data_IF_952992976260
#
_entry.id   IF_952992976260
#
_cell.length_a   1.000
_cell.length_b   1.000
_cell.length_c   1.000
_cell.angle_alpha   90.00
_cell.angle_beta   90.00
_cell.angle_gamma   90.00
#
_symmetry.space_group_name_H-M   'P 1'
#
loop_
_entity.id
_entity.type
_entity.pdbx_description
1 polymer ?
#
# COMPACT_ATOMS: atom_id res chain seq x y z
N UNK A 1 -15.41 -72.06 -55.88
CA UNK A 1 -15.98 -70.47 -55.16
C UNK A 1 -16.77 -70.57 -54.86
N UNK A 2 -17.42 -71.15 -53.75
CA UNK A 2 -18.31 -71.03 -52.95
C UNK A 2 -18.10 -71.14 -51.53
N UNK A 3 -17.51 -71.53 -51.11
CA UNK A 3 -16.78 -71.29 -49.72
C UNK A 3 -15.75 -70.16 -49.33
N UNK A 4 -15.29 -69.47 -50.19
CA UNK A 4 -14.78 -68.06 -49.87
C UNK A 4 -15.90 -66.92 -49.39
N UNK A 5 -16.78 -66.86 -50.09
CA UNK A 5 -18.44 -66.38 -50.31
C UNK A 5 -18.91 -66.50 -48.48
N UNK A 6 -19.19 -67.66 -48.05
CA UNK A 6 -19.39 -67.97 -46.66
C UNK A 6 -18.81 -67.97 -45.74
N UNK A 7 -17.69 -67.59 -45.97
CA UNK A 7 -16.77 -67.27 -44.47
C UNK A 7 -16.39 -65.74 -44.59
N UNK A 8 -16.53 -65.03 -45.65
CA UNK A 8 -16.87 -63.49 -45.94
C UNK A 8 -17.83 -62.30 -45.50
N UNK A 9 -18.93 -63.55 -45.13
CA UNK A 9 -20.21 -63.09 -44.93
C UNK A 9 -19.97 -63.52 -43.63
N UNK A 10 -19.59 -64.27 -42.89
CA UNK A 10 -19.82 -64.65 -41.12
C UNK A 10 -18.82 -63.66 -40.63
N UNK A 11 -17.41 -63.34 -41.23
CA UNK A 11 -17.18 -62.07 -40.90
C UNK A 11 -17.37 -60.90 -40.50
N UNK A 12 -17.97 -60.37 -41.94
CA UNK A 12 -18.71 -59.35 -42.35
C UNK A 12 -20.41 -59.71 -41.28
N UNK A 13 -20.64 -60.21 -40.96
CA UNK A 13 -21.70 -60.14 -39.48
C UNK A 13 -21.09 -60.18 -38.69
N UNK A 14 -19.96 -60.74 -38.14
CA UNK A 14 -19.32 -60.84 -36.76
C UNK A 14 -18.86 -59.48 -36.41
N UNK A 15 -18.43 -58.50 -37.81
CA UNK A 15 -18.18 -57.52 -37.96
C UNK A 15 -18.90 -56.59 -37.50
N UNK A 16 -19.88 -56.57 -38.15
CA UNK A 16 -21.67 -55.92 -37.90
C UNK A 16 -21.93 -55.89 -36.51
N UNK A 17 -22.13 -56.87 -35.68
CA UNK A 17 -22.66 -57.13 -34.55
C UNK A 17 -21.92 -56.82 -33.76
N UNK A 18 -20.37 -56.38 -33.60
CA UNK A 18 -19.04 -56.01 -33.25
C UNK A 18 -19.68 -54.55 -32.90
N UNK A 19 -19.96 -53.83 -34.45
CA UNK A 19 -19.80 -52.39 -34.88
C UNK A 19 -21.31 -51.88 -33.84
N UNK A 20 -22.36 -52.82 -33.93
CA UNK A 20 -23.50 -52.59 -33.71
C UNK A 20 -23.14 -52.35 -31.99
N UNK A 21 -22.89 -53.57 -31.27
CA UNK A 21 -22.54 -53.53 -29.73
C UNK A 21 -21.20 -51.94 -29.24
N UNK A 22 -20.69 -51.30 -30.43
CA UNK A 22 -20.33 -50.14 -29.89
C UNK A 22 -20.91 -49.43 -30.03
N UNK A 23 -21.55 -49.00 -31.17
CA UNK A 23 -22.45 -48.15 -31.30
C UNK A 23 -23.72 -47.97 -29.94
N UNK A 24 -23.75 -49.33 -29.82
CA UNK A 24 -24.98 -48.95 -28.59
C UNK A 24 -24.94 -48.58 -27.61
N UNK A 25 -23.26 -49.34 -26.87
CA UNK A 25 -22.67 -48.69 -25.89
C UNK A 25 -22.42 -47.34 -25.91
N UNK A 26 -21.87 -46.50 -27.32
CA UNK A 26 -21.46 -45.29 -27.25
C UNK A 26 -22.78 -44.25 -26.98
N UNK A 27 -23.92 -44.80 -28.07
CA UNK A 27 -25.23 -44.35 -27.41
C UNK A 27 -25.67 -44.40 -26.32
N UNK A 28 -25.80 -45.18 -25.31
CA UNK A 28 -26.02 -45.60 -23.99
C UNK A 28 -24.81 -44.27 -23.01
N UNK A 29 -23.57 -44.30 -23.43
CA UNK A 29 -23.02 -43.51 -22.92
C UNK A 29 -23.15 -42.10 -23.37
N UNK A 30 -23.80 -41.65 -24.56
CA UNK A 30 -24.55 -40.40 -24.84
C UNK A 30 -25.65 -40.14 -24.05
N UNK A 31 -26.81 -40.64 -24.27
CA UNK A 31 -27.83 -40.63 -23.74
C UNK A 31 -27.64 -40.27 -21.86
N UNK A 32 -26.31 -41.44 -21.36
CA UNK A 32 -25.99 -40.96 -20.34
C UNK A 32 -25.72 -39.55 -19.62
N UNK A 33 -24.82 -38.96 -20.47
CA UNK A 33 -23.75 -38.08 -20.42
C UNK A 33 -25.05 -36.75 -20.28
N UNK A 34 -25.99 -36.78 -21.38
CA UNK A 34 -26.91 -35.66 -22.00
C UNK A 34 -27.90 -35.88 -20.57
N UNK A 35 -28.48 -37.14 -19.56
CA UNK A 35 -29.31 -36.91 -18.47
C UNK A 35 -28.41 -36.74 -17.48
N UNK A 36 -26.64 -36.55 -17.40
CA UNK A 36 -26.24 -36.06 -16.25
C UNK A 36 -26.02 -34.66 -16.38
N UNK A 37 -26.13 -34.03 -17.58
CA UNK A 37 -25.83 -33.02 -17.73
C UNK A 37 -27.53 -32.28 -17.37
N UNK A 38 -28.69 -32.56 -17.91
CA UNK A 38 -29.60 -32.22 -17.65
C UNK A 38 -29.99 -32.29 -15.81
N UNK A 39 -29.53 -33.69 -15.21
CA UNK A 39 -29.52 -33.59 -13.81
C UNK A 39 -29.07 -32.34 -13.31
N UNK A 40 -27.88 -31.78 -13.66
CA UNK A 40 -26.86 -31.36 -12.95
C UNK A 40 -27.35 -29.77 -13.58
N UNK A 41 -27.96 -29.46 -14.61
CA UNK A 41 -28.98 -28.10 -14.90
C UNK A 41 -30.13 -28.27 -14.04
N UNK A 42 -30.91 -29.41 -14.02
CA UNK A 42 -31.86 -29.33 -12.80
C UNK A 42 -31.53 -28.94 -11.39
N UNK A 43 -30.72 -29.95 -11.26
CA UNK A 43 -30.22 -29.54 -9.56
C UNK A 43 -29.55 -28.46 -8.81
N UNK A 44 -29.19 -27.71 -10.10
CA UNK A 44 -28.74 -26.01 -10.17
C UNK A 44 -30.33 -25.25 -9.74
N UNK A 45 -30.97 -25.74 -11.04
CA UNK A 45 -33.03 -24.69 -10.57
C UNK A 45 -33.34 -24.69 -9.19
N UNK A 46 -33.30 -26.32 -8.65
CA UNK A 46 -33.77 -26.22 -7.84
C UNK A 46 -33.30 -25.92 -6.61
N UNK A 47 -31.94 -25.72 -6.81
CA UNK A 47 -31.09 -25.02 -5.92
C UNK A 47 -31.33 -23.52 -5.94
N UNK A 48 -31.97 -23.13 -7.14
CA UNK A 48 -31.81 -21.70 -7.02
C UNK A 48 -33.40 -21.45 -6.52
N UNK A 49 -34.40 -22.21 -6.85
CA UNK A 49 -35.70 -21.97 -6.61
C UNK A 49 -35.91 -22.36 -5.04
N UNK A 50 -35.40 -23.80 -4.40
CA UNK A 50 -34.60 -23.44 -2.99
C UNK A 50 -34.27 -22.07 -2.53
N UNK A 51 -32.92 -21.32 -3.20
CA UNK A 51 -32.84 -20.07 -2.39
C UNK A 51 -33.67 -19.36 -2.52
N UNK A 52 -34.59 -19.23 -3.34
CA UNK A 52 -35.35 -18.17 -3.60
C UNK A 52 -36.91 -18.15 -2.72
N UNK A 53 -37.00 -19.35 -2.24
CA UNK A 53 -38.05 -19.79 -1.29
C UNK A 53 -37.44 -19.23 0.03
N UNK A 54 -36.27 -19.20 0.50
CA UNK A 54 -35.78 -19.28 1.81
C UNK A 54 -35.40 -17.52 1.57
N UNK A 55 -35.27 -16.52 0.38
CA UNK A 55 -34.84 -15.54 -0.01
C UNK A 55 -36.61 -14.63 0.05
N UNK A 56 -37.41 -15.25 0.20
CA UNK A 56 -38.28 -14.73 -0.63
C UNK A 56 -39.20 -13.50 0.72
N UNK A 57 -39.39 -14.28 2.07
CA UNK A 57 -39.28 -13.57 2.96
C UNK A 57 -38.95 -12.57 3.51
N UNK A 58 -37.80 -12.10 3.30
CA UNK A 58 -36.63 -10.92 3.86
C UNK A 58 -36.45 -9.78 2.47
N UNK A 59 -36.74 -10.44 1.31
CA UNK A 59 -36.83 -10.14 -0.15
C UNK A 59 -37.92 -8.90 0.25
N UNK A 60 -39.06 -9.74 0.31
CA UNK A 60 -40.02 -8.43 0.55
C UNK A 60 -40.50 -7.63 1.51
N UNK A 61 -39.68 -7.86 2.71
CA UNK A 61 -39.89 -7.24 4.02
C UNK A 61 -38.93 -6.48 3.73
N UNK A 62 -37.40 -6.44 3.44
CA UNK A 62 -36.15 -5.51 3.68
C UNK A 62 -35.56 -5.33 2.51
N UNK A 63 -35.99 -5.75 1.12
CA UNK A 63 -35.33 -5.54 0.01
C UNK A 63 -34.30 -6.23 -0.51
N UNK A 64 -34.09 -7.22 0.37
CA UNK A 64 -32.03 -7.84 0.58
C UNK A 64 -32.52 -9.56 0.82
N UNK A 65 -31.76 -10.16 0.07
CA UNK A 65 -31.80 -11.65 0.22
C UNK A 65 -31.39 -11.81 1.65
N UNK A 66 -31.72 -13.06 2.09
CA UNK A 66 -31.52 -13.34 3.10
C UNK A 66 -29.64 -13.97 2.76
N UNK A 67 -29.64 -15.22 1.89
CA UNK A 67 -28.28 -15.83 1.45
C UNK A 67 -27.91 -15.58 -0.25
N UNK A 68 -26.97 -14.93 -0.64
CA UNK A 68 -26.45 -15.06 -2.19
C UNK A 68 -25.83 -13.17 -2.30
N UNK A 69 -25.33 -13.84 -3.45
CA UNK A 69 -24.25 -12.47 -3.52
C UNK A 69 -24.85 -11.14 -4.17
N UNK A 70 -24.50 -9.91 -3.71
CA UNK A 70 -24.96 -9.01 -4.10
C UNK A 70 -24.71 -8.51 -6.04
N UNK A 71 -25.74 -8.22 -6.33
CA UNK A 71 -25.83 -8.07 -7.62
C UNK A 71 -24.46 -6.89 -8.69
N UNK A 72 -23.93 -7.12 -9.33
CA UNK A 72 -22.79 -6.17 -10.03
C UNK A 72 -23.23 -4.99 -10.70
N UNK A 73 -22.65 -4.18 -10.40
CA UNK A 73 -23.37 -2.82 -10.63
C UNK A 73 -22.90 -3.01 -12.37
N UNK A 74 -24.30 -2.20 -13.14
CA UNK A 74 -24.73 -1.60 -14.42
C UNK A 74 -24.19 -0.47 -15.15
N UNK A 75 -24.26 -0.22 -16.26
CA UNK A 75 -23.95 1.18 -16.59
C UNK A 75 -25.36 1.97 -16.06
N UNK A 76 -26.84 1.35 -16.20
CA UNK A 76 -27.27 2.62 -15.18
C UNK A 76 -27.86 2.51 -13.74
N UNK A 77 -26.99 1.03 -13.47
CA UNK A 77 -26.94 1.40 -12.05
C UNK A 77 -25.45 0.85 -11.50
N UNK A 78 -24.74 1.82 -11.23
CA UNK A 78 -23.19 1.44 -11.11
C UNK A 78 -22.77 1.08 -9.78
N UNK A 79 -23.59 1.24 -8.59
CA UNK A 79 -22.97 0.23 -7.66
C UNK A 79 -23.16 -0.95 -7.32
N UNK A 80 -22.35 -1.86 -7.17
CA UNK A 80 -22.82 -2.92 -6.43
C UNK A 80 -23.49 -3.43 -5.48
N UNK A 81 -24.80 -4.20 -5.65
CA UNK A 81 -25.24 -4.31 -5.38
C UNK A 81 -24.68 -4.92 -3.42
N UNK A 82 -25.43 -4.91 -2.21
CA UNK A 82 -25.25 -5.50 -1.20
C UNK A 82 -25.83 -7.12 -1.37
N UNK A 83 -24.73 -7.65 -1.07
CA UNK A 83 -24.77 -8.90 -0.33
C UNK A 83 -26.13 -9.40 0.98
N UNK A 84 -26.38 -11.15 0.65
CA UNK A 84 -27.68 -11.45 1.53
C UNK A 84 -27.09 -11.00 2.97
N UNK A 85 -27.63 -10.92 3.74
CA UNK A 85 -28.00 -10.32 5.55
C UNK A 85 -27.19 -11.56 6.08
N UNK A 86 -27.34 -13.15 5.76
CA UNK A 86 -26.85 -13.55 6.49
C UNK A 86 -25.27 -14.11 5.72
N UNK A 87 -25.36 -14.48 4.73
CA UNK A 87 -24.55 -15.02 3.93
C UNK A 87 -24.23 -14.09 2.31
N UNK A 88 -23.38 -13.48 1.80
CA UNK A 88 -23.08 -12.99 0.62
C UNK A 88 -22.31 -12.33 0.24
N UNK A 89 -21.36 -12.37 -0.51
CA UNK A 89 -20.30 -11.36 -0.95
C UNK A 89 -21.43 -10.10 -1.46
N UNK A 90 -20.92 -8.96 -1.07
CA UNK A 90 -21.08 -7.60 -2.31
C UNK A 90 -20.54 -7.51 -3.88
N UNK A 91 -21.96 -7.08 -4.51
CA UNK A 91 -21.30 -6.65 -5.80
C UNK A 91 -20.68 -5.98 -6.15
N UNK A 92 -19.60 -6.74 -7.67
CA UNK A 92 -18.40 -5.38 -7.75
C UNK A 92 -19.39 -3.92 -8.38
N UNK A 93 -18.64 -3.04 -8.41
CA UNK A 93 -18.78 -1.61 -8.87
C UNK A 93 -18.77 -1.56 -10.25
N UNK A 94 -19.15 -0.93 -11.49
CA UNK A 94 -19.33 -0.98 -12.58
C UNK A 94 -18.11 -0.07 -12.89
N UNK A 95 -17.54 -0.58 -14.07
CA UNK A 95 -16.44 0.27 -14.74
C UNK A 95 -16.81 0.90 -16.52
N UNK A 96 -17.19 1.82 -16.49
CA UNK A 96 -17.06 2.33 -17.43
C UNK A 96 -16.56 2.50 -18.46
N UNK A 97 -17.20 2.51 -19.79
CA UNK A 97 -16.23 2.42 -21.12
C UNK A 97 -16.03 3.38 -21.96
N UNK A 98 -17.08 4.01 -21.30
CA UNK A 98 -17.13 5.75 -22.37
C UNK A 98 -16.83 6.82 -21.48
N UNK A 99 -15.71 7.73 -21.78
CA UNK A 99 -15.24 8.87 -21.24
C UNK A 99 -16.21 9.54 -20.18
N UNK A 100 -15.96 9.93 -19.41
CA UNK A 100 -16.27 11.07 -18.13
C UNK A 100 -17.46 9.97 -17.66
N UNK A 101 -17.88 8.45 -17.79
CA UNK A 101 -18.67 7.74 -16.99
C UNK A 101 -18.12 7.36 -15.58
N UNK A 102 -18.93 7.64 -14.59
CA UNK A 102 -18.85 7.34 -13.50
C UNK A 102 -18.26 5.93 -13.09
N UNK A 103 -17.39 5.80 -12.27
CA UNK A 103 -17.54 4.48 -11.67
C UNK A 103 -18.43 3.99 -10.51
N UNK A 104 -18.70 2.68 -10.47
CA UNK A 104 -19.60 2.34 -9.42
C UNK A 104 -18.55 1.93 -8.18
N UNK A 105 -19.25 2.13 -6.76
CA UNK A 105 -18.61 1.42 -5.34
C UNK A 105 -18.73 0.06 -5.46
N UNK A 106 -18.01 -0.56 -5.23
CA UNK A 106 -18.49 -1.98 -4.90
C UNK A 106 -19.37 -2.02 -3.60
N UNK A 107 -20.33 -2.87 -3.64
CA UNK A 107 -22.00 -3.24 -2.29
C UNK A 107 -21.02 -3.95 -1.28
N UNK A 108 -21.54 -3.88 -0.29
CA UNK A 108 -21.56 -4.13 1.01
C UNK A 108 -21.91 -5.67 1.18
N UNK A 109 -20.98 -6.57 1.80
CA UNK A 109 -21.47 -8.07 2.48
C UNK A 109 -22.30 -7.04 3.81
N UNK A 110 -23.47 -8.56 4.03
CA UNK A 110 -23.65 -8.83 5.23
C UNK A 110 -23.13 -9.16 6.52
N UNK A 111 -23.82 -10.41 7.36
CA UNK A 111 -22.73 -10.66 8.41
C UNK A 111 -21.75 -11.34 7.94
N UNK A 112 -21.72 -12.60 7.19
CA UNK A 112 -20.58 -12.90 6.12
C UNK A 112 -20.64 -12.86 4.84
N UNK A 113 -19.34 -12.69 4.25
CA UNK A 113 -19.42 -12.40 3.11
C UNK A 113 -17.82 -11.30 2.68
N UNK A 114 -17.46 -11.53 1.87
CA UNK A 114 -16.54 -10.43 1.30
C UNK A 114 -17.35 -8.68 0.80
N UNK A 115 -16.62 -7.89 0.59
CA UNK A 115 -16.90 -6.18 -0.12
C UNK A 115 -16.50 -6.85 -1.53
N UNK A 116 -17.62 -6.40 -2.19
CA UNK A 116 -17.41 -6.12 -4.06
C UNK A 116 -16.24 -5.32 -4.21
N UNK A 117 -15.93 -5.53 -5.04
CA UNK A 117 -14.75 -4.83 -5.85
C UNK A 117 -15.30 -3.17 -6.14
N UNK A 118 -14.41 -2.43 -6.24
CA UNK A 118 -15.16 -0.53 -6.77
C UNK A 118 -14.55 -0.78 -7.75
N UNK A 119 -15.33 -0.23 -9.17
CA UNK A 119 -15.31 -0.19 -10.50
C UNK A 119 -14.22 0.78 -10.81
N UNK A 120 -13.74 0.70 -12.12
CA UNK A 120 -12.58 1.58 -12.43
C UNK A 120 -12.88 2.63 -12.85
N UNK A 121 -12.52 3.32 -12.78
CA UNK A 121 -12.74 4.85 -13.57
C UNK A 121 -12.78 4.61 -14.85
N UNK A 122 -13.21 5.64 -15.63
CA UNK A 122 -13.31 6.15 -17.14
C UNK A 122 -12.26 6.49 -17.38
N UNK A 123 -11.57 6.35 -18.14
CA UNK A 123 -9.96 7.17 -18.97
C UNK A 123 -10.89 8.09 -19.50
N UNK A 124 -10.50 9.99 -19.45
CA UNK A 124 -10.74 11.08 -19.94
C UNK A 124 -10.79 10.70 -21.70
N UNK A 125 -11.79 12.02 -22.14
CA UNK A 125 -11.56 11.98 -23.63
C UNK A 125 -10.74 13.26 -23.60
N UNK A 126 -11.28 13.76 -25.17
CA UNK A 126 -10.65 15.43 -25.93
C UNK A 126 -11.12 16.21 -24.97
N UNK A 127 -12.33 16.14 -24.04
CA UNK A 127 -13.41 17.29 -23.60
C UNK A 127 -13.48 16.95 -22.09
N UNK A 128 -13.17 15.46 -21.48
CA UNK A 128 -13.38 15.25 -20.05
C UNK A 128 -12.51 14.41 -19.32
N UNK A 129 -12.22 14.83 -18.11
CA UNK A 129 -10.96 14.34 -17.36
C UNK A 129 -11.42 13.01 -17.20
N UNK A 130 -10.16 12.17 -16.45
CA UNK A 130 -10.50 10.48 -15.67
C UNK A 130 -11.08 10.63 -14.91
N UNK A 131 -12.37 9.74 -14.96
CA UNK A 131 -12.97 9.64 -13.68
C UNK A 131 -12.56 9.01 -12.07
N UNK A 132 -12.56 8.91 -11.07
CA UNK A 132 -11.81 8.59 -10.22
C UNK A 132 -12.71 6.78 -9.88
N UNK A 133 -11.83 5.88 -9.73
CA UNK A 133 -11.86 4.66 -9.13
C UNK A 133 -13.11 4.28 -8.13
N UNK A 134 -14.72 3.60 -7.94
CA UNK A 134 -15.38 3.47 -7.44
C UNK A 134 -14.44 2.61 -5.35
N UNK A 135 -15.17 3.20 -4.83
CA UNK A 135 -14.86 2.32 -3.63
C UNK A 135 -14.80 0.96 -3.55
N UNK A 136 -13.97 0.13 -2.79
CA UNK A 136 -14.14 -1.18 -2.97
C UNK A 136 -16.05 -0.96 -1.45
N UNK A 137 -16.17 -2.00 -1.25
CA UNK A 137 -17.53 -2.50 -0.43
C UNK A 137 -16.94 -3.07 1.31
N UNK A 138 -17.64 -2.88 2.20
CA UNK A 138 -17.04 -3.14 3.06
C UNK A 138 -17.51 -4.69 3.48
N UNK A 139 -16.28 -5.61 4.04
CA UNK A 139 -16.78 -7.09 4.47
C UNK A 139 -17.69 -7.19 5.69
N UNK A 140 -18.03 -8.41 5.41
CA UNK A 140 -19.10 -8.83 6.26
C UNK A 140 -18.78 -8.51 8.05
N UNK A 141 -19.90 -8.01 8.52
CA UNK A 141 -20.13 -7.89 10.33
C UNK A 141 -19.43 -8.52 10.85
N UNK A 142 -18.75 -10.38 11.10
CA UNK A 142 -18.49 -11.51 11.63
C UNK A 142 -17.22 -11.46 10.90
N UNK A 143 -17.84 -12.28 9.79
CA UNK A 143 -16.73 -12.50 8.94
C UNK A 143 -16.18 -11.91 7.39
N UNK A 144 -14.99 -11.37 6.77
CA UNK A 144 -15.09 -11.06 5.52
C UNK A 144 -14.29 -9.91 5.47
N UNK A 145 -13.29 -9.82 4.01
CA UNK A 145 -12.78 -9.01 3.47
C UNK A 145 -13.52 -7.80 3.17
N UNK A 146 -12.84 -6.35 3.18
CA UNK A 146 -13.17 -5.38 2.49
C UNK A 146 -12.92 -5.83 1.12
N UNK A 147 -13.59 -4.85 0.10
CA UNK A 147 -13.14 -5.22 -1.42
C UNK A 147 -12.86 -4.36 -1.63
N UNK A 148 -11.58 -4.31 -2.63
CA UNK A 148 -10.49 -3.48 -3.18
C UNK A 148 -11.47 -2.29 -3.75
N UNK A 149 -10.66 -1.05 -3.55
CA UNK A 149 -11.19 0.17 -4.58
C UNK A 149 -10.47 0.14 -6.26
N UNK A 150 -11.25 0.74 -6.41
CA UNK A 150 -11.64 0.78 -8.42
C UNK A 150 -9.89 1.52 -8.51
N UNK A 151 -9.19 1.33 -9.47
CA UNK A 151 -8.36 2.29 -10.41
C UNK A 151 -8.80 3.53 -10.59
N UNK A 152 -8.38 5.01 -10.79
CA UNK A 152 -8.58 5.63 -11.17
C UNK A 152 -8.39 5.81 -13.16
N UNK A 153 -9.20 6.55 -13.25
CA UNK A 153 -9.60 6.54 -15.11
C UNK A 153 -7.68 7.55 -15.47
N UNK A 154 -7.49 7.32 -16.60
CA UNK A 154 -5.99 7.81 -17.33
C UNK A 154 -6.31 9.08 -18.25
N UNK A 155 -5.99 10.17 -18.42
CA UNK A 155 -6.13 11.13 -18.81
C UNK A 155 -4.61 11.30 -20.43
N UNK A 156 -5.39 11.84 -21.17
CA UNK A 156 -4.28 12.27 -22.51
C UNK A 156 -4.31 13.72 -22.87
N UNK A 157 -5.95 14.51 -22.87
CA UNK A 157 -6.16 16.07 -22.98
C UNK A 157 -5.12 16.82 -21.96
N UNK A 158 -4.95 17.80 -22.88
CA UNK A 158 -4.05 19.04 -21.75
C UNK A 158 -5.44 19.54 -21.38
N UNK A 159 -4.70 20.05 -20.40
CA UNK A 159 -5.37 20.31 -18.88
C UNK A 159 -6.47 19.57 -18.21
N UNK A 160 -6.47 18.37 -18.48
CA UNK A 160 -7.11 17.42 -17.80
C UNK A 160 -6.79 16.39 -16.69
N UNK A 161 -7.22 16.70 -15.55
CA UNK A 161 -6.77 15.75 -14.75
C UNK A 161 -6.84 14.04 -14.71
N UNK A 162 -6.38 13.42 -14.35
CA UNK A 162 -6.67 12.06 -14.19
C UNK A 162 -7.79 11.58 -12.85
N UNK A 163 -8.10 10.43 -13.04
CA UNK A 163 -9.00 10.06 -11.98
C UNK A 163 -8.04 9.69 -10.65
N UNK A 164 -8.37 9.60 -9.26
CA UNK A 164 -8.10 9.05 -8.09
C UNK A 164 -8.23 7.56 -7.56
N UNK A 165 -7.77 6.81 -7.38
CA UNK A 165 -8.05 5.61 -6.80
C UNK A 165 -8.99 5.51 -5.86
N UNK A 166 -9.60 4.61 -6.13
CA UNK A 166 -10.81 4.40 -5.12
C UNK A 166 -10.54 3.45 -3.65
N UNK A 167 -10.77 4.21 -2.40
CA UNK A 167 -10.49 3.55 -1.18
C UNK A 167 -10.70 1.95 -1.12
N UNK A 168 -9.82 0.98 -0.69
CA UNK A 168 -10.45 -0.09 -0.20
C UNK A 168 -11.37 0.06 1.03
N UNK A 169 -12.28 -0.93 0.80
CA UNK A 169 -13.50 -1.26 1.83
C UNK A 169 -12.63 -2.02 3.50
N UNK A 170 -13.60 -1.43 4.10
CA UNK A 170 -12.95 -1.96 5.55
C UNK A 170 -13.53 -3.64 5.92
N UNK A 171 -13.07 -4.22 6.79
CA UNK A 171 -13.82 -5.35 7.46
C UNK A 171 -14.01 -4.46 9.11
N UNK A 172 -14.96 -5.63 9.41
CA UNK A 172 -15.52 -5.40 10.75
C UNK A 172 -15.02 -6.17 12.05
N UNK A 173 -15.39 -7.39 11.92
CA UNK A 173 -15.01 -8.18 13.42
C UNK A 173 -13.74 -9.02 12.84
N UNK A 174 -13.89 -9.78 11.72
CA UNK A 174 -12.65 -10.59 11.44
C UNK A 174 -12.62 -10.92 9.81
N UNK A 175 -11.45 -10.22 9.27
CA UNK A 175 -10.98 -9.72 7.97
C UNK A 175 -10.04 -9.20 7.61
N UNK A 176 -9.28 -9.10 6.39
CA UNK A 176 -8.14 -8.09 6.06
C UNK A 176 -8.91 -6.63 5.60
N UNK A 177 -8.55 -5.59 5.54
CA UNK A 177 -8.97 -4.57 4.87
C UNK A 177 -8.84 -4.75 3.43
N UNK A 178 -9.55 -4.21 2.46
CA UNK A 178 -9.50 -4.33 1.28
C UNK A 178 -8.47 -2.80 0.60
N UNK A 179 -7.27 -3.37 -0.45
CA UNK A 179 -6.56 -2.50 -1.12
C UNK A 179 -7.16 -1.30 -1.54
N UNK A 180 -6.10 -0.10 -1.70
CA UNK A 180 -7.24 1.25 -2.19
C UNK A 180 -6.29 0.73 -3.86
N UNK A 181 -7.10 1.32 -4.43
CA UNK A 181 -7.35 1.72 -5.81
C UNK A 181 -6.12 2.72 -6.38
N UNK A 182 -5.43 2.13 -7.35
CA UNK A 182 -4.21 2.98 -8.07
C UNK A 182 -4.80 3.96 -8.57
N UNK A 183 -4.29 5.29 -8.60
CA UNK A 183 -4.52 6.63 -9.24
C UNK A 183 -4.33 6.61 -10.86
N UNK A 184 -5.01 7.00 -11.49
CA UNK A 184 -4.86 7.30 -12.57
C UNK A 184 -3.89 8.08 -13.54
N UNK A 185 -2.93 7.56 -14.62
CA UNK A 185 -1.88 7.94 -14.95
C UNK A 185 -2.65 9.65 -16.00
N UNK A 186 -1.66 10.72 -16.11
CA UNK A 186 -1.63 11.86 -17.23
C UNK A 186 -0.55 12.16 -17.82
N UNK A 187 -1.13 11.64 -19.05
CA UNK A 187 0.03 11.54 -20.31
C UNK A 187 0.00 13.37 -20.57
N UNK A 188 -0.27 13.92 -20.51
CA UNK A 188 -1.34 15.55 -21.04
C UNK A 188 -0.15 15.89 -21.79
N UNK A 189 -1.17 16.46 -23.24
CA UNK A 189 -0.83 16.64 -24.15
C UNK A 189 0.40 18.04 -24.39
N UNK A 190 1.25 17.87 -25.34
CA UNK A 190 2.33 18.76 -25.31
C UNK A 190 2.08 20.13 -25.61
N UNK A 191 1.46 21.08 -24.62
CA UNK A 191 1.12 22.19 -24.42
C UNK A 191 1.98 23.28 -23.15
N UNK A 192 2.57 23.89 -23.10
CA UNK A 192 2.72 24.85 -22.09
C UNK A 192 1.82 25.54 -21.26
N UNK A 193 2.12 25.39 -19.90
CA UNK A 193 1.15 25.61 -19.00
C UNK A 193 0.37 24.79 -18.64
N UNK A 194 -0.20 23.12 -18.95
CA UNK A 194 -0.10 22.63 -19.08
C UNK A 194 -0.95 21.72 -17.76
N UNK A 195 -1.51 22.11 -16.53
CA UNK A 195 -1.68 21.64 -15.20
C UNK A 195 -2.40 20.08 -15.09
N UNK A 196 -2.19 19.22 -15.82
CA UNK A 196 -1.97 17.86 -16.14
C UNK A 196 -2.14 17.24 -15.15
N UNK A 197 -2.53 16.77 -13.79
CA UNK A 197 -1.92 16.44 -12.80
C UNK A 197 -2.48 14.71 -12.34
N UNK A 198 -1.87 13.71 -12.20
CA UNK A 198 -2.40 12.30 -12.09
C UNK A 198 -2.74 12.21 -11.01
N UNK A 199 -3.66 11.30 -10.81
CA UNK A 199 -4.84 11.01 -9.92
C UNK A 199 -3.88 10.33 -8.65
N UNK A 200 -4.61 10.80 -7.56
CA UNK A 200 -3.81 10.04 -6.14
C UNK A 200 -4.20 8.62 -6.26
N UNK A 201 -3.84 7.43 -5.37
CA UNK A 201 -4.00 6.24 -4.93
C UNK A 201 -4.85 6.49 -3.87
N UNK A 202 -6.17 5.50 -3.90
CA UNK A 202 -6.85 4.93 -2.71
C UNK A 202 -6.46 4.64 -1.46
N UNK A 203 -7.02 5.68 -0.71
CA UNK A 203 -6.45 4.71 0.85
C UNK A 203 -6.68 3.30 0.79
N UNK A 204 -5.58 2.27 1.43
CA UNK A 204 -6.54 1.28 1.98
C UNK A 204 -7.47 0.83 3.01
N UNK A 205 -8.15 -0.06 3.41
CA UNK A 205 -9.38 -0.36 4.02
C UNK A 205 -8.82 -0.56 5.24
N UNK A 206 -9.46 -0.31 6.50
CA UNK A 206 -9.01 -0.86 7.81
C UNK A 206 -9.63 -2.33 8.21
N UNK A 207 -9.32 -2.64 8.95
CA UNK A 207 -9.44 -3.75 9.80
C UNK A 207 -9.97 -3.54 11.16
N UNK A 208 -11.21 -4.30 11.39
CA UNK A 208 -11.96 -3.66 12.54
C UNK A 208 -11.10 -4.16 13.80
N UNK A 209 -11.40 -5.75 14.27
CA UNK A 209 -11.01 -6.31 15.92
C UNK A 209 -9.24 -7.13 15.12
N UNK A 210 -10.40 -7.92 14.36
CA UNK A 210 -9.11 -8.74 13.88
C UNK A 210 -8.99 -8.74 12.48
N UNK A 211 -7.78 -9.10 12.07
CA UNK A 211 -7.23 -8.87 10.56
C UNK A 211 -6.12 -7.37 10.29
N UNK A 212 -5.54 -7.89 8.98
CA UNK A 212 -4.64 -6.69 8.50
C UNK A 212 -5.04 -5.55 7.46
N UNK A 213 -4.58 -4.28 7.75
CA UNK A 213 -4.93 -3.53 7.31
C UNK A 213 -4.59 -3.26 6.01
N UNK A 214 -5.51 -2.91 4.91
CA UNK A 214 -5.35 -2.68 3.29
C UNK A 214 -4.12 -2.24 2.81
N UNK A 215 -3.17 -2.45 2.14
CA UNK A 215 -2.35 -1.21 1.41
C UNK A 215 -2.85 -0.21 0.86
N UNK A 216 -2.38 0.96 0.53
CA UNK A 216 -2.63 2.16 -0.45
C UNK A 216 -2.44 1.66 -1.59
N UNK A 217 -3.18 2.59 -2.32
CA UNK A 217 -3.07 2.45 -3.76
C UNK A 217 -1.58 3.46 -4.42
N UNK A 218 -1.32 3.22 -5.18
CA UNK A 218 -0.21 3.90 -5.88
C UNK A 218 -0.51 5.08 -6.69
N UNK A 219 0.09 6.51 -6.61
CA UNK A 219 -0.63 7.44 -7.11
C UNK A 219 -0.05 7.14 -8.60
N UNK A 220 -0.94 7.75 -9.26
CA UNK A 220 -0.62 7.75 -11.19
C UNK A 220 0.90 8.72 -11.53
N UNK A 221 0.63 8.09 -12.57
CA UNK A 221 1.88 8.87 -13.27
C UNK A 221 2.14 10.19 -13.88
N UNK A 222 2.62 11.23 -14.05
CA UNK A 222 2.42 12.49 -15.12
C UNK A 222 3.79 12.73 -15.76
N UNK A 223 4.06 11.95 -17.42
CA UNK A 223 4.59 12.02 -17.92
C UNK A 223 4.16 13.24 -19.07
N UNK A 224 5.16 14.17 -20.06
CA UNK A 224 5.02 14.55 -21.02
C UNK A 224 6.09 15.01 -21.49
N UNK A 225 6.41 15.33 -22.70
CA UNK A 225 8.10 14.95 -23.50
C UNK A 225 8.42 16.16 -23.13
N UNK A 226 8.02 17.43 -22.55
CA UNK A 226 8.71 18.61 -22.54
C UNK A 226 8.55 19.09 -20.88
N UNK A 227 9.57 19.76 -20.33
CA UNK A 227 9.52 19.96 -19.04
C UNK A 227 8.80 20.62 -18.22
N UNK A 228 7.44 20.93 -18.78
CA UNK A 228 6.08 21.81 -18.20
C UNK A 228 5.10 20.59 -18.37
N UNK A 229 5.34 19.09 -17.51
CA UNK A 229 4.06 18.41 -17.58
C UNK A 229 3.43 18.92 -16.13
N UNK A 230 2.20 17.86 -15.56
CA UNK A 230 1.57 18.07 -14.66
C UNK A 230 2.37 17.14 -13.65
N UNK A 231 1.89 17.09 -12.35
CA UNK A 231 2.45 16.63 -11.21
C UNK A 231 2.00 15.34 -10.86
N UNK A 232 2.86 14.43 -9.89
CA UNK A 232 2.65 12.96 -10.32
C UNK A 232 1.40 13.20 -8.61
N UNK A 233 0.87 12.07 -8.96
CA UNK A 233 -0.04 11.31 -7.85
C UNK A 233 0.66 11.07 -6.72
N UNK A 234 -0.18 11.43 -5.57
CA UNK A 234 0.17 10.88 -3.95
C UNK A 234 -0.31 9.33 -3.63
N UNK A 235 0.47 8.98 -3.21
CA UNK A 235 -0.02 7.42 -2.92
C UNK A 235 -0.86 7.71 -1.88
N UNK A 236 -1.79 6.43 -1.59
CA UNK A 236 -2.41 6.19 -0.98
C UNK A 236 -2.05 6.21 0.35
N UNK A 237 -2.93 6.35 1.80
CA UNK A 237 -2.25 5.56 3.38
C UNK A 237 -2.93 3.85 3.60
N UNK A 238 -2.05 3.14 3.67
CA UNK A 238 -2.22 2.10 4.16
C UNK A 238 -3.37 2.40 5.41
N UNK A 239 -4.26 0.90 5.11
CA UNK A 239 -5.58 0.81 6.13
C UNK A 239 -4.76 0.16 7.47
N UNK A 240 -5.01 0.86 8.54
CA UNK A 240 -5.03 0.25 10.19
C UNK A 240 -5.38 -1.33 9.96
N UNK A 241 -4.92 -2.08 11.22
CA UNK A 241 -5.10 -3.05 11.46
C UNK A 241 -5.97 -3.18 12.50
N UNK A 242 -6.41 -4.41 12.96
CA UNK A 242 -8.15 -4.83 13.57
C UNK A 242 -7.21 -4.41 14.68
N UNK A 243 -8.23 -4.19 15.55
CA UNK A 243 -7.82 -3.35 16.92
C UNK A 243 -6.86 -4.31 18.38
N UNK A 244 -7.32 -5.43 17.86
CA UNK A 244 -6.24 -6.42 18.74
C UNK A 244 -4.91 -7.21 18.48
N UNK A 245 -5.42 -7.90 16.97
CA UNK A 245 -4.52 -8.36 16.40
C UNK A 245 -4.41 -8.25 14.48
N UNK A 246 -3.30 -7.32 14.09
CA UNK A 246 -3.38 -7.66 12.77
C UNK A 246 -2.10 -7.10 12.62
N UNK A 247 -1.35 -6.86 10.78
CA UNK A 247 -0.48 -5.92 10.38
C UNK A 247 -1.76 -4.77 9.95
N UNK A 248 -0.45 -3.27 9.87
CA UNK A 248 -0.85 -2.27 9.39
C UNK A 248 -0.84 -2.63 7.68
N UNK A 249 -1.68 -1.45 6.86
CA UNK A 249 -1.65 -1.94 5.62
C UNK A 249 -0.22 -1.09 5.09
N UNK A 250 0.83 -1.14 4.48
CA UNK A 250 1.52 -0.88 3.63
C UNK A 250 0.92 0.55 2.98
N UNK A 251 1.77 1.34 3.06
CA UNK A 251 1.62 3.01 2.34
C UNK A 251 1.50 2.87 0.82
N UNK A 252 0.86 3.77 0.22
CA UNK A 252 1.17 3.73 -1.50
C UNK A 252 2.51 4.42 -1.76
N UNK A 253 3.16 4.00 -2.90
CA UNK A 253 4.52 4.67 -3.32
C UNK A 253 3.45 5.85 -4.42
N UNK A 254 4.17 7.32 -4.31
CA UNK A 254 3.86 8.51 -5.21
C UNK A 254 4.31 7.72 -6.41
N UNK A 255 3.39 8.74 -7.74
CA UNK A 255 3.61 8.97 -8.88
C UNK A 255 4.74 9.19 -9.45
N UNK A 256 5.29 9.06 -10.67
CA UNK A 256 6.68 9.71 -11.29
C UNK A 256 6.04 11.25 -11.72
N UNK A 257 6.63 11.78 -11.66
CA UNK A 257 6.78 13.64 -13.18
C UNK A 257 7.97 13.71 -13.37
N UNK A 258 7.62 14.84 -14.63
CA UNK A 258 8.49 15.62 -15.15
C UNK A 258 8.73 17.03 -14.26
N UNK A 259 7.48 17.33 -13.72
CA UNK A 259 7.25 18.40 -12.45
C UNK A 259 7.76 18.18 -10.76
N UNK A 260 6.92 17.55 -10.32
CA UNK A 260 7.31 17.63 -9.04
C UNK A 260 6.53 16.23 -8.77
N UNK A 261 7.61 15.23 -8.00
CA UNK A 261 6.90 13.30 -7.34
C UNK A 261 5.74 13.84 -6.58
N UNK A 262 4.84 12.90 -7.07
CA UNK A 262 4.00 12.44 -5.88
C UNK A 262 4.22 12.40 -4.81
N UNK A 263 3.92 12.43 -3.38
CA UNK A 263 4.47 12.07 -2.12
C UNK A 263 3.98 10.56 -2.06
N UNK A 264 4.74 10.12 -1.02
CA UNK A 264 4.29 8.67 -0.41
C UNK A 264 3.40 8.70 0.35
N UNK A 265 2.48 8.00 0.68
CA UNK A 265 1.37 7.09 1.17
C UNK A 265 1.60 6.98 2.90
N UNK A 266 1.00 7.33 3.82
CA UNK A 266 1.65 6.67 5.35
C UNK A 266 1.06 5.15 5.43
N UNK A 267 2.13 4.37 6.32
CA UNK A 267 1.38 2.83 6.77
C UNK A 267 0.86 3.08 7.92
N UNK A 268 -0.25 1.93 7.77
CA UNK A 268 -1.06 1.56 8.64
C UNK A 268 -0.64 1.04 9.81
N UNK A 269 -0.99 1.34 10.98
CA UNK A 269 -0.85 1.06 12.41
C UNK A 269 -0.87 -0.38 12.90
N UNK A 270 -0.47 -1.28 13.87
CA UNK A 270 -0.07 -2.60 13.95
C UNK A 270 -1.53 -2.62 15.07
N UNK A 271 -2.23 -3.60 15.02
CA UNK A 271 -3.17 -4.25 16.34
C UNK A 271 -2.19 -4.21 17.87
N UNK A 272 -3.40 -3.75 18.75
CA UNK A 272 -2.73 -3.48 19.76
C UNK A 272 -2.26 -4.81 20.44
N UNK A 273 -2.29 -5.83 20.47
CA UNK A 273 -1.17 -7.00 21.30
C UNK A 273 -0.39 -8.12 20.31
N UNK A 274 -0.92 -7.73 18.56
CA UNK A 274 0.04 -8.77 18.03
C UNK A 274 0.13 -7.96 16.67
N UNK A 275 1.05 -7.83 16.36
CA UNK A 275 0.97 -7.26 14.45
C UNK A 275 2.36 -6.48 14.62
N UNK A 276 2.93 -5.91 13.11
CA UNK A 276 3.56 -4.94 12.53
C UNK A 276 3.40 -3.95 12.08
N UNK A 277 3.89 -2.94 12.14
CA UNK A 277 3.49 -1.63 11.82
C UNK A 277 4.17 -1.68 10.25
N UNK A 278 3.29 -0.75 9.20
CA UNK A 278 3.07 -0.69 7.80
C UNK A 278 4.31 0.18 8.00
N UNK A 279 5.35 0.06 6.63
CA UNK A 279 6.00 0.64 6.22
C UNK A 279 5.23 2.00 5.52
N UNK A 280 5.72 3.08 5.31
CA UNK A 280 5.03 4.39 4.58
C UNK A 280 5.55 3.91 2.94
N UNK A 281 5.11 4.62 1.88
CA UNK A 281 5.21 4.04 0.89
C UNK A 281 6.61 5.54 0.34
N UNK A 282 7.10 5.16 -0.95
CA UNK A 282 8.29 6.19 -1.14
C UNK A 282 7.22 6.71 -2.10
N UNK A 283 7.93 8.05 -2.24
CA UNK A 283 7.80 9.16 -3.14
C UNK A 283 7.90 8.30 -4.90
N UNK A 284 7.27 9.54 -5.54
CA UNK A 284 7.61 9.35 -7.49
C UNK A 284 9.23 10.16 -7.57
N UNK A 285 9.02 9.80 -8.84
CA UNK A 285 10.80 10.33 -9.50
C UNK A 285 9.84 11.78 -10.05
N UNK A 286 10.92 12.81 -9.49
CA UNK A 286 10.68 13.92 -10.66
C UNK A 286 11.51 15.06 -10.23
N UNK A 287 11.01 16.32 -11.04
CA UNK A 287 12.49 17.88 -10.69
C UNK A 287 12.31 18.18 -9.28
N UNK A 288 10.84 18.84 -9.47
CA UNK A 288 10.69 18.61 -7.71
C UNK A 288 10.29 17.68 -6.96
N UNK A 289 10.76 17.87 -5.25
CA UNK A 289 10.26 16.35 -4.49
C UNK A 289 9.46 16.84 -4.14
N UNK A 290 8.93 15.23 -2.78
CA UNK A 290 7.79 15.09 -2.17
C UNK A 290 8.52 14.57 -1.06
N UNK A 291 7.50 14.46 -0.31
CA UNK A 291 7.66 13.56 1.26
C UNK A 291 7.14 12.74 0.87
N UNK A 292 8.21 11.27 1.47
CA UNK A 292 7.76 9.90 1.65
C UNK A 292 7.19 9.51 2.88
N UNK A 293 6.21 8.75 2.35
CA UNK A 293 5.31 8.81 3.87
C UNK A 293 5.33 8.30 5.28
N UNK A 294 5.25 8.49 6.02
CA UNK A 294 5.70 8.11 7.48
C UNK A 294 5.57 6.48 7.78
N UNK A 295 6.41 5.54 8.39
CA UNK A 295 6.02 4.84 8.94
C UNK A 295 4.64 4.47 9.65
N UNK A 296 4.21 3.19 10.27
CA UNK A 296 2.58 2.95 10.78
C UNK A 296 3.04 3.11 12.46
N UNK A 297 2.71 2.86 13.49
CA UNK A 297 2.72 2.63 14.86
C UNK A 297 2.62 1.49 15.14
N UNK A 298 3.16 0.84 16.22
CA UNK A 298 3.01 -0.46 16.75
C UNK A 298 2.19 -0.22 17.86
N UNK A 299 1.26 -1.15 18.32
CA UNK A 299 0.63 -1.50 19.66
C UNK A 299 1.33 -1.34 20.79
N UNK A 300 0.81 -2.77 21.64
CA UNK A 300 1.85 -2.63 23.24
C UNK A 300 2.87 -3.62 22.51
N UNK A 301 3.18 -4.02 21.66
CA UNK A 301 4.28 -4.71 21.47
C UNK A 301 4.84 -4.81 20.10
N UNK A 302 5.71 -4.91 19.14
CA UNK A 302 5.97 -4.80 17.81
C UNK A 302 7.06 -3.62 17.43
N UNK A 303 7.75 -3.83 15.96
CA UNK A 303 8.41 -3.00 15.84
C UNK A 303 7.42 -1.21 15.03
N UNK A 304 8.09 -0.24 15.21
CA UNK A 304 7.43 1.03 14.11
C UNK A 304 7.53 0.46 12.47
N UNK A 305 7.08 0.88 11.90
CA UNK A 305 7.06 0.91 10.29
C UNK A 305 8.29 2.04 10.16
N UNK A 306 9.13 1.65 9.05
CA UNK A 306 10.06 2.26 8.32
C UNK A 306 9.07 3.45 7.70
N UNK A 307 9.81 5.07 7.54
CA UNK A 307 9.48 5.89 6.77
C UNK A 307 9.81 5.61 5.34
N UNK A 308 8.82 6.02 4.25
CA UNK A 308 8.71 6.28 2.99
C UNK A 308 10.21 6.76 2.38
N UNK A 309 10.98 6.09 1.62
CA UNK A 309 12.55 7.16 1.01
C UNK A 309 11.39 8.12 -0.18
N UNK A 310 12.22 9.24 -0.32
CA UNK A 310 12.16 10.47 -1.22
C UNK A 310 13.40 10.55 -2.55
N UNK A 311 12.88 10.51 -3.65
CA UNK A 311 13.48 10.78 -4.60
C UNK A 311 12.93 11.68 -5.37
N UNK A 312 14.04 12.89 -6.16
CA UNK A 312 13.77 14.08 -7.11
C UNK A 312 15.54 14.93 -7.29
N UNK A 313 15.12 15.64 -8.03
CA UNK A 313 16.35 16.60 -8.66
C UNK A 313 16.18 17.68 -7.34
N UNK A 314 15.58 18.07 -6.73
CA UNK A 314 15.36 19.43 -5.75
C UNK A 314 14.10 19.36 -4.94
N UNK A 315 14.75 19.03 -3.38
CA UNK A 315 13.68 18.98 -2.65
C UNK A 315 12.64 17.86 -2.08
N UNK A 316 14.09 16.67 -1.89
CA UNK A 316 13.15 15.06 -1.54
C UNK A 316 13.36 15.30 0.26
N UNK A 317 12.40 14.68 0.67
CA UNK A 317 12.44 14.35 2.15
C UNK A 317 11.61 13.39 2.39
N UNK A 318 12.57 12.34 2.81
CA UNK A 318 12.25 11.27 3.72
C UNK A 318 11.49 11.08 4.64
N UNK A 319 10.35 9.94 4.92
CA UNK A 319 9.09 10.03 5.67
C UNK A 319 9.78 10.01 7.34
N UNK A 320 9.05 10.10 8.55
CA UNK A 320 9.49 9.69 9.74
C UNK A 320 8.94 8.25 9.74
N UNK A 321 10.04 7.61 10.56
CA UNK A 321 9.75 6.17 11.02
C UNK A 321 8.41 6.19 11.86
N UNK A 322 7.65 5.23 12.45
CA UNK A 322 6.39 4.91 12.88
C UNK A 322 7.00 4.59 14.34
N UNK A 323 6.30 4.78 15.68
CA UNK A 323 6.54 4.08 16.96
C UNK A 323 7.07 2.60 17.27
N UNK A 324 7.74 2.57 18.06
CA UNK A 324 7.77 0.78 18.49
C UNK A 324 6.48 0.73 19.41
N UNK A 325 6.90 -0.32 19.91
CA UNK A 325 5.13 -0.69 20.82
C UNK A 325 5.26 -0.13 22.09
N UNK A 326 4.35 0.35 22.82
CA UNK A 326 4.16 0.77 24.08
C UNK A 326 5.30 0.44 25.02
N UNK A 327 5.26 -1.33 25.51
CA UNK A 327 5.78 -1.71 26.77
C UNK A 327 7.34 -2.44 25.65
N UNK A 328 7.16 -2.88 24.91
CA UNK A 328 8.19 -3.29 23.98
C UNK A 328 8.17 -3.16 22.46
N UNK A 329 9.40 -2.86 21.91
CA UNK A 329 9.44 -2.34 20.76
C UNK A 329 10.50 -1.05 20.46
N UNK A 330 10.97 -2.05 18.98
CA UNK A 330 11.86 -0.71 18.40
C UNK A 330 11.32 0.53 17.32
N UNK A 331 11.27 1.52 17.48
CA UNK A 331 11.07 2.81 16.75
C UNK A 331 11.13 2.01 15.02
N UNK A 332 10.25 2.55 14.10
CA UNK A 332 10.97 2.17 12.85
C UNK A 332 11.95 3.43 12.16
N UNK A 333 12.69 3.09 11.06
CA UNK A 333 13.76 3.93 10.80
C UNK A 333 13.07 4.91 9.81
N UNK A 334 13.81 6.10 9.93
CA UNK A 334 13.34 6.79 9.12
C UNK A 334 13.80 6.42 7.38
N UNK A 335 13.01 7.40 6.66
CA UNK A 335 13.28 7.43 4.85
C UNK A 335 14.11 8.28 4.59
N UNK A 336 15.15 7.65 3.60
CA UNK A 336 16.31 8.10 3.30
C UNK A 336 15.76 9.40 1.82
N UNK A 337 16.22 10.66 2.03
CA UNK A 337 16.18 11.51 0.94
C UNK A 337 17.21 11.44 0.00
N UNK A 338 17.27 11.11 -1.18
CA UNK A 338 17.89 11.24 -2.48
C UNK A 338 17.66 12.09 -3.97
N UNK A 339 18.94 12.79 -4.19
CA UNK A 339 18.90 13.56 -5.65
C UNK A 339 19.59 13.40 -6.72
N UNK A 340 19.45 14.08 -7.93
CA UNK A 340 20.54 13.82 -8.88
C UNK A 340 20.64 14.94 -9.57
N UNK A 341 20.78 16.06 -8.95
CA UNK A 341 21.29 17.24 -9.63
C UNK A 341 22.32 18.03 -8.71
N UNK A 342 23.17 17.62 -9.31
CA UNK A 342 24.57 18.70 -8.64
C UNK A 342 24.77 19.97 -9.09
N UNK A 343 23.75 20.24 -9.94
CA UNK A 343 23.97 21.71 -10.42
C UNK A 343 23.16 22.70 -9.83
N UNK A 344 22.12 22.51 -9.22
CA UNK A 344 21.31 23.13 -8.02
C UNK A 344 21.21 22.89 -6.85
N UNK A 345 20.79 24.03 -6.10
CA UNK A 345 21.19 23.61 -4.45
C UNK A 345 19.93 22.81 -3.98
N UNK A 346 20.20 21.56 -4.23
CA UNK A 346 19.20 20.27 -3.83
C UNK A 346 18.63 20.03 -2.59
N UNK A 347 17.74 20.74 -1.76
CA UNK A 347 17.92 20.54 -0.22
C UNK A 347 17.16 18.82 0.29
N UNK A 348 18.17 18.11 0.38
CA UNK A 348 17.33 16.65 0.69
C UNK A 348 17.67 16.46 2.50
N UNK A 349 16.46 15.98 3.03
CA UNK A 349 15.89 16.20 4.30
C UNK A 349 15.59 14.56 4.83
N UNK A 350 16.52 13.95 5.17
CA UNK A 350 16.20 12.75 5.89
C UNK A 350 15.00 12.21 6.94
N UNK A 351 14.23 11.38 6.96
CA UNK A 351 13.05 11.16 7.54
C UNK A 351 13.81 11.31 8.84
N UNK A 352 12.93 11.27 10.05
CA UNK A 352 13.60 10.96 11.53
C UNK A 352 13.29 8.97 11.85
N UNK A 353 13.96 8.81 12.44
CA UNK A 353 13.62 7.22 13.21
C UNK A 353 12.31 7.81 14.23
N UNK A 354 11.38 6.44 14.36
CA UNK A 354 10.54 6.55 15.08
C UNK A 354 11.28 6.52 16.90
N UNK A 355 10.15 6.79 18.03
CA UNK A 355 10.73 6.71 19.23
C UNK A 355 10.49 4.78 19.71
N UNK A 356 11.28 4.81 20.55
CA UNK A 356 10.53 3.39 21.30
C UNK A 356 9.85 3.44 22.12
N UNK A 357 8.91 2.63 22.74
CA UNK A 357 8.29 2.65 23.85
C UNK A 357 8.90 2.41 25.62
N UNK A 358 8.04 2.09 26.24
CA UNK A 358 9.39 1.67 27.78
C UNK A 358 10.39 1.32 27.84
N UNK A 359 10.56 -0.13 26.57
CA UNK A 359 11.71 -0.76 26.42
C UNK A 359 11.95 -0.93 24.91
N UNK A 360 13.26 -1.15 24.42
CA UNK A 360 13.64 -0.94 22.62
C UNK A 360 14.62 0.09 22.19
N UNK A 361 14.85 -0.06 21.53
CA UNK A 361 15.54 0.98 20.41
C UNK A 361 15.20 2.38 19.80
N UNK A 362 15.45 3.13 19.71
CA UNK A 362 15.13 4.08 18.84
C UNK A 362 15.54 3.80 17.42
N UNK A 363 14.66 4.14 16.44
CA UNK A 363 14.80 4.13 14.99
C UNK A 363 16.09 4.56 14.20
N UNK A 364 16.85 4.33 13.54
CA UNK A 364 17.93 5.21 12.75
C UNK A 364 16.96 6.06 11.91
N UNK A 365 17.86 7.29 11.92
CA UNK A 365 17.32 8.26 11.26
C UNK A 365 17.86 8.19 9.94
N UNK A 366 16.71 8.57 8.70
CA UNK A 366 17.13 8.69 7.27
C UNK A 366 18.09 9.26 6.56
N UNK A 367 19.38 8.55 5.61
CA UNK A 367 20.03 9.49 5.05
C UNK A 367 19.43 10.24 3.87
N UNK A 368 20.55 11.47 3.61
CA UNK A 368 20.04 12.78 2.73
C UNK A 368 21.59 12.22 1.90
N UNK A 369 21.60 12.32 0.55
CA UNK A 369 22.11 11.78 -0.88
C UNK A 369 22.16 13.16 -1.52
N UNK A 370 22.16 14.34 -1.42
CA UNK A 370 21.83 15.32 -2.06
C UNK A 370 23.20 16.59 -2.30
N UNK A 371 23.59 17.31 -2.66
CA UNK A 371 24.28 18.39 -2.85
C UNK A 371 24.22 19.73 -1.70
N UNK A 372 23.17 19.51 -0.62
CA UNK A 372 22.62 20.03 0.38
C UNK A 372 21.49 19.02 1.12
N UNK A 373 22.54 18.48 1.88
CA UNK A 373 21.81 17.44 2.80
C UNK A 373 21.77 17.42 4.26
N UNK A 374 20.72 17.46 5.01
CA UNK A 374 20.65 17.04 6.38
C UNK A 374 19.84 15.44 6.56
N UNK A 375 20.69 14.58 7.26
CA UNK A 375 20.31 13.59 7.47
C UNK A 375 19.38 13.49 8.79
N UNK A 376 18.58 12.56 9.19
CA UNK A 376 17.78 12.25 9.74
C UNK A 376 17.84 11.83 11.42
N UNK A 377 17.39 12.87 11.95
CA UNK A 377 17.58 12.94 13.35
C UNK A 377 16.93 11.23 13.91
N UNK A 378 18.15 10.34 14.77
CA UNK A 378 17.88 9.00 15.42
C UNK A 378 16.42 8.99 16.14
N UNK A 379 15.65 8.39 16.44
CA UNK A 379 14.24 8.34 17.37
C UNK A 379 14.88 7.91 18.76
N UNK A 380 14.01 8.32 20.07
CA UNK A 380 14.36 7.94 21.24
C UNK A 380 14.36 6.33 21.80
N UNK A 381 14.99 5.97 22.52
CA UNK A 381 15.25 4.47 23.05
C UNK A 381 13.76 4.73 24.32
N UNK A 382 13.94 3.23 24.26
CA UNK A 382 12.60 3.39 25.22
C UNK A 382 12.93 4.10 26.97
N UNK A 383 12.08 4.64 27.24
CA UNK A 383 11.75 5.40 28.43
C UNK A 383 12.67 4.81 29.86
N UNK A 384 12.75 3.67 30.17
CA UNK A 384 12.96 2.97 30.90
C UNK A 384 14.45 2.43 30.57
N UNK A 385 14.51 1.17 29.22
CA UNK A 385 15.88 0.46 28.97
C UNK A 385 15.39 0.58 27.79
N UNK A 386 16.43 1.16 26.80
CA UNK A 386 16.81 1.20 24.92
C UNK A 386 17.71 2.23 24.53
N UNK A 387 18.50 1.59 23.83
CA UNK A 387 19.31 2.61 23.44
C UNK A 387 19.00 3.69 22.30
N UNK A 388 19.40 4.89 21.85
CA UNK A 388 18.83 5.64 21.08
C UNK A 388 19.54 5.01 19.83
N UNK A 389 18.45 5.49 18.45
CA UNK A 389 18.78 5.39 16.92
C UNK A 389 19.74 6.37 17.08
N UNK A 390 20.66 5.74 15.90
CA UNK A 390 21.72 6.55 15.14
C UNK A 390 21.01 7.82 14.16
N UNK A 391 21.64 9.22 14.41
CA UNK A 391 21.31 9.63 13.39
C UNK A 391 21.61 9.33 11.70
N UNK A 392 20.89 9.79 10.90
CA UNK A 392 21.37 9.39 9.42
C UNK A 392 22.32 10.42 8.92
N UNK A 393 23.49 9.80 8.10
CA UNK A 393 24.38 10.67 7.34
C UNK A 393 24.17 11.77 5.55
N UNK A 394 24.99 12.70 5.93
CA UNK A 394 24.84 13.21 3.94
C UNK A 394 25.97 12.37 3.45
N UNK A 395 25.56 12.00 2.32
CA UNK A 395 26.23 11.03 1.36
C UNK A 395 27.22 11.67 0.65
N UNK A 396 26.93 12.82 0.11
CA UNK A 396 27.24 13.72 -1.27
C UNK A 396 28.31 14.71 -1.46
N UNK A 397 29.35 14.92 -1.88
CA UNK A 397 30.46 15.61 -2.20
C UNK A 397 29.50 16.95 -2.99
N UNK A 398 29.60 17.89 -1.79
CA UNK A 398 28.85 18.97 -2.74
C UNK A 398 29.49 20.77 -1.75
N UNK A 399 29.02 21.23 -2.32
CA UNK A 399 29.62 23.21 -2.20
C UNK A 399 28.40 23.76 -0.61
N UNK A 400 27.95 22.86 -0.74
CA UNK A 400 26.78 23.93 0.03
C UNK A 400 26.54 23.04 1.51
N UNK A 401 25.59 23.91 2.94
CA UNK A 401 25.80 23.37 3.83
C UNK A 401 24.77 22.11 4.08
N UNK A 402 25.81 21.21 4.62
CA UNK A 402 25.20 20.05 4.86
C UNK A 402 25.67 19.34 6.71
N UNK A 403 24.67 18.51 6.53
CA UNK A 403 24.53 18.23 8.51
C UNK A 403 23.94 16.93 8.44
N UNK A 404 25.09 16.36 9.20
CA UNK A 404 24.58 14.72 9.61
C UNK A 404 23.35 14.98 11.05
N UNK A 405 22.30 14.11 10.97
CA UNK A 405 20.95 13.94 11.82
C UNK A 405 21.93 13.50 12.95
N UNK A 406 20.99 14.08 13.92
CA UNK A 406 21.80 13.84 15.50
C UNK A 406 20.91 12.35 15.71
N UNK A 407 22.23 11.75 16.72
CA UNK A 407 21.82 10.67 17.40
C UNK A 407 20.61 10.77 18.47
N UNK A 408 20.07 9.93 18.77
CA UNK A 408 18.90 9.77 19.63
C UNK A 408 19.08 9.73 20.82
N UNK A 409 17.88 10.35 21.64
CA UNK A 409 18.28 10.14 23.34
C UNK A 409 17.70 8.41 24.10
N UNK A 410 18.97 7.98 25.18
CA UNK A 410 18.58 6.86 25.28
C UNK A 410 17.47 6.85 26.55
N UNK A 411 16.80 5.69 26.93
CA UNK A 411 16.39 5.83 28.17
C UNK A 411 16.86 5.53 29.91
N UNK A 412 15.98 5.58 30.96
CA UNK A 412 17.50 5.89 32.01
C UNK A 412 18.01 4.74 32.36
N UNK A 413 17.90 3.55 31.42
CA UNK A 413 18.75 2.66 31.25
C UNK A 413 19.40 2.79 29.41
N UNK A 414 20.12 2.76 29.44
CA UNK A 414 20.99 2.85 27.42
C UNK A 414 21.72 3.81 27.22
N UNK A 415 22.52 3.26 25.93
CA UNK A 415 23.48 4.25 25.40
C UNK A 415 22.86 5.69 24.50
N UNK A 416 23.22 6.48 24.47
CA UNK A 416 22.67 7.09 23.24
C UNK A 416 23.38 7.09 21.40
N UNK A 417 22.40 7.45 20.82
CA UNK A 417 22.60 6.85 19.39
C UNK A 417 23.75 7.68 18.98
N UNK A 418 24.49 7.28 17.96
CA UNK A 418 26.00 7.57 16.93
C UNK A 418 25.17 8.99 16.28
N UNK A 419 25.76 9.88 16.36
CA UNK A 419 25.38 11.32 15.22
C UNK A 419 25.63 10.55 13.96
N UNK A 420 25.57 11.37 13.02
CA UNK A 420 25.26 11.02 11.37
C UNK A 420 26.92 11.87 10.67
N UNK A 421 27.35 11.10 9.89
CA UNK A 421 28.42 12.16 9.29
C UNK A 421 27.77 12.91 8.08
N UNK A 422 28.86 13.87 7.89
CA UNK A 422 28.86 14.52 6.76
C UNK A 422 30.00 14.67 5.67
N UNK A 423 29.88 13.82 4.73
CA UNK A 423 31.35 14.50 3.86
C UNK A 423 31.34 15.74 2.91
N UNK A 424 30.63 16.38 2.90
CA UNK A 424 30.08 17.71 1.85
C UNK A 424 31.67 18.55 2.30
N UNK A 425 31.78 19.25 1.37
CA UNK A 425 33.53 19.83 1.65
C UNK A 425 33.02 21.49 1.59
N UNK A 426 32.02 21.76 1.84
CA UNK A 426 31.79 23.85 1.68
C UNK A 426 31.39 23.99 2.97
N UNK A 427 31.51 25.58 3.28
CA UNK A 427 31.78 26.23 4.78
C UNK A 427 30.14 25.84 5.24
N UNK A 428 30.13 25.76 6.96
CA UNK A 428 28.97 25.08 7.37
C UNK A 428 28.69 24.18 7.78
N UNK A 429 29.32 23.39 7.06
CA UNK A 429 28.98 21.91 7.53
C UNK A 429 29.21 21.23 8.99
N UNK A 430 28.48 20.37 9.33
CA UNK A 430 28.76 19.61 10.81
C UNK A 430 28.08 18.13 10.92
N UNK A 431 28.83 17.57 11.26
CA UNK A 431 28.71 16.39 11.72
C UNK A 431 27.61 16.22 12.48
N UNK A 432 26.21 15.35 12.52
CA UNK A 432 25.32 15.37 13.46
C UNK A 432 25.73 15.22 15.27
N UNK A 433 25.36 15.89 16.38
CA UNK A 433 25.68 15.36 17.66
C UNK A 433 25.27 14.32 17.82
N UNK A 434 25.67 13.16 18.90
CA UNK A 434 25.37 12.11 19.58
C UNK A 434 24.78 12.39 20.46
N UNK A 435 23.22 11.71 20.52
CA UNK A 435 22.66 11.22 21.85
C UNK A 435 23.50 11.01 23.23
N UNK A 436 22.19 11.46 23.86
CA UNK A 436 22.44 11.41 25.37
C UNK A 436 22.31 10.06 25.98
N UNK A 437 22.88 9.93 26.78
CA UNK A 437 22.28 8.62 28.03
C UNK A 437 21.90 9.67 29.15
N UNK A 438 20.81 8.93 30.21
CA UNK A 438 20.11 9.58 31.21
C UNK A 438 21.16 9.31 32.96
N UNK A 439 20.74 8.22 32.69
CA UNK A 439 21.40 7.72 34.24
C UNK A 439 22.75 6.60 33.61
N UNK A 440 22.59 5.45 33.33
CA UNK A 440 22.89 4.44 33.17
C UNK A 440 23.19 4.41 31.41
N UNK A 441 24.63 3.93 31.15
CA UNK A 441 24.98 4.29 29.91
C UNK A 441 25.53 5.31 28.88
N UNK A 442 26.15 4.81 27.96
CA UNK A 442 27.49 6.23 27.55
C UNK A 442 26.81 6.31 26.26
N UNK A 443 27.42 8.04 25.98
CA UNK A 443 27.24 8.95 25.35
C UNK A 443 26.88 8.39 23.66
N UNK A 444 26.23 8.76 22.82
CA UNK A 444 26.68 8.36 21.65
C UNK A 444 27.61 9.23 20.89
N UNK A 445 28.63 8.70 20.15
CA UNK A 445 29.44 9.38 19.48
C UNK A 445 29.00 10.57 18.35
N UNK A 446 29.89 11.39 18.23
CA UNK A 446 29.64 12.60 17.58
C UNK A 446 29.96 12.32 15.70
N UNK A 447 29.18 12.65 14.90
CA UNK A 447 29.31 12.39 13.34
C UNK A 447 30.24 13.11 12.97
N UNK A 448 31.26 12.52 11.67
CA UNK A 448 32.16 12.87 11.35
C UNK A 448 31.70 14.61 10.43
N UNK A 449 32.53 15.25 10.51
CA UNK A 449 32.58 15.97 9.21
C UNK A 449 33.80 16.79 8.74
N UNK A 450 34.36 17.20 7.67
CA UNK A 450 35.35 17.69 6.85
C UNK A 450 35.46 19.25 7.69
N UNK A 451 34.84 20.07 8.51
CA UNK A 451 34.41 21.16 8.64
C UNK A 451 34.05 21.20 10.22
N UNK A 452 33.04 20.69 10.28
CA UNK A 452 32.84 20.67 11.97
C UNK A 452 32.57 19.58 12.67
N UNK A 453 32.70 18.41 12.79
CA UNK A 453 32.82 17.31 13.48
C UNK A 453 31.82 17.76 14.47
N UNK A 454 30.42 16.74 14.67
CA UNK A 454 29.49 16.93 15.86
C UNK A 454 30.06 16.49 17.17
N UNK A 455 29.28 16.75 18.11
CA UNK A 455 30.04 16.79 19.26
C UNK A 455 29.30 15.31 20.00
N UNK A 456 29.82 14.47 20.40
CA UNK A 456 29.65 13.49 21.43
C UNK A 456 28.78 13.64 22.24
N UNK A 457 27.83 12.81 22.91
CA UNK A 457 26.59 13.16 24.20
C UNK A 457 26.78 12.87 25.20
N UNK A 458 26.15 13.05 26.11
CA UNK A 458 26.81 12.75 27.44
C UNK A 458 26.17 11.50 27.58
N UNK A 459 27.19 11.20 29.08
CA UNK A 459 27.05 9.87 29.41
C UNK A 459 26.20 9.97 30.52
N UNK A 460 25.48 8.66 31.07
CA UNK A 460 24.89 8.50 32.38
C UNK A 460 25.17 8.93 33.34
N UNK A 461 24.38 9.97 34.09
CA UNK A 461 24.79 10.66 35.24
C UNK A 461 25.09 10.02 36.50
N UNK A 462 24.66 8.66 36.78
CA UNK A 462 24.72 7.60 37.67
C UNK A 462 26.36 6.64 37.03
N UNK A 463 26.16 6.43 36.06
CA UNK A 463 27.31 5.18 35.33
C UNK A 463 27.45 5.60 33.82
N UNK A 464 28.37 5.98 33.28
CA UNK A 464 28.57 5.99 31.93
C UNK A 464 29.64 7.24 31.32
N UNK A 465 30.25 6.67 29.97
CA UNK A 465 31.16 7.50 29.49
C UNK A 465 30.60 8.53 28.40
N UNK A 466 31.20 10.18 28.56
CA UNK A 466 30.83 10.88 26.85
C UNK A 466 31.08 10.02 25.89
N UNK A 467 30.02 9.92 24.67
CA UNK A 467 30.72 9.78 23.87
C UNK A 467 31.52 10.52 23.02
N UNK A 468 32.53 10.31 21.97
CA UNK A 468 33.41 10.81 21.48
C UNK A 468 33.22 11.75 20.65
N UNK A 469 33.56 12.60 20.42
CA UNK A 469 33.73 14.07 18.77
C UNK A 469 33.86 13.20 17.83
N UNK A 470 33.26 13.53 16.53
CA UNK A 470 33.36 13.21 15.41
C UNK A 470 34.76 13.44 15.08
N UNK A 471 34.94 12.66 14.12
CA UNK A 471 36.87 13.52 13.49
C UNK A 471 35.89 14.33 12.17
N UNK A 472 37.52 14.97 12.21
CA UNK A 472 37.46 15.52 10.98
C UNK A 472 38.26 14.79 9.41
N UNK A 473 37.44 14.14 8.95
CA UNK A 473 37.30 13.21 8.05
C UNK A 473 36.78 13.71 6.31
#
# INVERSE_FOLDING_TARGET
>A
MFGLHGQSYQALSAQAAEFHDRFVRILLGGANSYASAEAANAAQTVQDDVLGLINAPTQALLGRPLIGNGADGTATSPNGGAGGLLSGNGGNGYSPTTAGGLAGNGGDAGLIGNGGAGGAGAAGGLTAAGTNGGAGGAGGWLYGAGGAGGTGGTTSAPGLEAGNGGAGGRSWLIGPGGFGGAGGDSTGGNLANNLANAGSGGAGGSAGIFGDGGAGGNGGKATTALTSGGNGGGGGAGGNAGLFTGNGGAGGVGGNADTTAGGGGNGGNAGLFLGTAANGGNTGTGNAGATGGTGGNAGLFGVGGGGGAAFANVGAHGGAGGTGGMLWGAGGAGGSASGGSFVLPALGVGGKGGDAGWFGTGGAGGNASTAQGTGGNGGSGGSFWGDGGAGGSQLVFGGGKSHGGNGGMAGIIGNGGAGGSSVAQGVGNTGGNGGNAQYIGNGGNGGNSKVTPGSGGTGGTLYGQPGQPGSKA
#
